data_IF_871978458400
#
_entry.id   IF_871978458400
#
_cell.length_a   1.000
_cell.length_b   1.000
_cell.length_c   1.000
_cell.angle_alpha   90.00
_cell.angle_beta   90.00
_cell.angle_gamma   90.00
#
_symmetry.space_group_name_H-M   'P 1'
#
loop_
_entity.id
_entity.type
_entity.pdbx_description
1 polymer ?
#
# COMPACT_ATOMS: atom_id res chain seq x y z
N UNK A 1 17.50 4.03 -15.56
CA UNK A 1 16.26 2.68 -14.96
C UNK A 1 15.91 3.43 -13.88
N UNK A 2 14.66 2.50 -12.95
CA UNK A 2 14.02 3.75 -12.29
C UNK A 2 13.84 2.88 -11.31
N UNK A 3 14.40 3.42 -10.08
CA UNK A 3 14.53 3.12 -8.61
C UNK A 3 13.34 3.27 -7.86
N UNK A 4 12.98 2.33 -7.00
CA UNK A 4 11.57 2.52 -6.28
C UNK A 4 12.11 2.30 -5.03
N UNK A 5 11.81 3.47 -3.92
CA UNK A 5 12.58 3.27 -2.90
C UNK A 5 11.50 3.40 -1.81
N UNK A 6 10.63 1.85 -1.17
CA UNK A 6 9.96 2.28 -0.08
C UNK A 6 9.93 2.56 1.34
N UNK A 7 8.87 2.89 1.92
CA UNK A 7 9.13 3.30 3.46
C UNK A 7 10.42 4.02 3.42
N UNK A 8 10.51 5.37 2.78
CA UNK A 8 11.92 5.98 3.01
C UNK A 8 11.76 6.78 4.16
N UNK A 9 11.05 6.99 5.31
CA UNK A 9 10.77 7.57 6.47
C UNK A 9 11.99 6.62 7.57
N UNK A 10 11.76 4.78 6.73
CA UNK A 10 12.64 4.08 7.30
C UNK A 10 13.94 4.17 7.64
N UNK A 11 14.85 4.31 6.76
CA UNK A 11 15.65 4.27 6.40
C UNK A 11 16.50 4.95 7.82
N UNK A 12 17.81 4.51 7.94
CA UNK A 12 18.85 4.69 9.07
C UNK A 12 19.32 6.52 8.59
N UNK A 13 20.21 6.99 9.44
CA UNK A 13 20.28 8.37 9.36
C UNK A 13 21.86 8.03 8.12
N UNK A 14 22.40 7.21 8.21
CA UNK A 14 23.76 7.00 7.58
C UNK A 14 23.15 6.56 6.56
N UNK A 15 22.33 5.65 5.60
CA UNK A 15 21.44 5.67 4.72
C UNK A 15 21.13 6.83 3.53
N UNK A 16 20.50 7.82 4.66
CA UNK A 16 20.17 8.90 4.46
C UNK A 16 21.25 9.84 3.66
N UNK A 17 22.36 9.91 4.23
CA UNK A 17 23.50 10.36 3.85
C UNK A 17 23.97 9.86 2.45
N UNK A 18 24.17 8.32 2.30
CA UNK A 18 24.68 8.04 1.03
C UNK A 18 23.54 8.10 -0.09
N UNK A 19 22.26 8.28 0.17
CA UNK A 19 21.54 7.86 -0.55
C UNK A 19 21.31 9.85 -1.29
N UNK A 20 21.58 11.03 -0.43
CA UNK A 20 21.88 12.43 -0.61
C UNK A 20 22.81 12.40 -1.81
N UNK A 21 24.18 11.45 -1.63
CA UNK A 21 25.27 12.19 -2.64
C UNK A 21 24.79 11.21 -3.75
N UNK A 22 23.76 10.12 -3.62
CA UNK A 22 23.83 9.33 -4.97
C UNK A 22 22.88 10.30 -5.88
N UNK A 23 21.80 11.06 -5.09
CA UNK A 23 20.88 12.04 -5.86
C UNK A 23 21.54 12.93 -6.38
N UNK A 24 22.64 13.81 -5.78
CA UNK A 24 23.63 14.81 -5.72
C UNK A 24 24.06 14.33 -7.15
N UNK A 25 25.02 13.52 -6.79
CA UNK A 25 26.34 13.36 -7.43
C UNK A 25 26.19 12.52 -8.48
N UNK A 26 24.91 11.82 -8.67
CA UNK A 26 25.00 10.49 -9.62
C UNK A 26 25.67 9.64 -9.97
N UNK A 27 26.80 9.26 -8.46
CA UNK A 27 27.48 8.47 -8.46
C UNK A 27 27.42 7.83 -6.95
N UNK A 28 28.02 6.41 -6.66
CA UNK A 28 27.55 5.72 -5.24
C UNK A 28 29.03 4.64 -5.55
N UNK A 29 29.60 3.89 -4.44
CA UNK A 29 29.86 3.59 -4.22
C UNK A 29 29.40 1.89 -3.23
N UNK A 30 29.95 0.67 -3.93
CA UNK A 30 29.71 -0.35 -3.10
C UNK A 30 30.50 -0.71 -2.19
N UNK A 31 29.59 -1.07 -0.86
CA UNK A 31 29.90 -1.70 0.74
C UNK A 31 31.19 -2.42 0.38
N UNK A 32 32.77 -2.08 0.92
CA UNK A 32 33.82 -2.82 1.34
C UNK A 32 34.49 -2.42 -0.25
N UNK A 33 34.11 -1.35 -1.38
CA UNK A 33 35.06 -1.07 -2.31
C UNK A 33 35.23 0.72 -2.08
N UNK A 34 36.14 1.04 -2.67
CA UNK A 34 36.84 2.11 -2.76
C UNK A 34 36.65 2.63 -4.68
N UNK A 35 36.00 2.04 -4.95
CA UNK A 35 35.31 1.73 -6.64
C UNK A 35 34.12 3.31 -6.76
N UNK A 36 34.23 4.21 -7.02
CA UNK A 36 33.17 4.84 -7.75
C UNK A 36 32.48 4.41 -9.36
N UNK A 37 31.10 4.58 -9.17
CA UNK A 37 30.44 3.72 -10.15
C UNK A 37 29.25 5.04 -10.52
N UNK A 38 29.45 5.63 -11.70
CA UNK A 38 28.46 6.43 -12.35
C UNK A 38 26.87 5.78 -12.79
N UNK A 39 25.60 6.34 -12.22
CA UNK A 39 24.68 6.26 -12.45
C UNK A 39 23.58 7.02 -12.91
N UNK A 40 22.86 6.82 -13.96
CA UNK A 40 21.46 7.12 -14.75
C UNK A 40 20.24 6.54 -14.46
N UNK A 41 19.50 7.16 -13.06
CA UNK A 41 18.28 6.47 -12.39
C UNK A 41 17.52 7.22 -12.16
N UNK A 42 16.09 7.03 -12.42
CA UNK A 42 14.97 7.75 -11.55
C UNK A 42 14.51 7.77 -11.02
N UNK A 43 14.63 8.05 -9.78
CA UNK A 43 14.17 8.19 -8.66
C UNK A 43 12.90 8.34 -7.96
N UNK A 44 12.00 6.99 -7.30
CA UNK A 44 10.46 7.08 -6.72
C UNK A 44 10.87 6.59 -5.66
N UNK A 45 10.29 7.42 -4.72
CA UNK A 45 9.95 7.23 -3.35
C UNK A 45 8.78 7.46 -2.58
N UNK A 46 8.26 6.28 -1.78
CA UNK A 46 7.23 6.65 -0.91
C UNK A 46 7.56 6.38 0.23
N UNK A 47 6.76 6.65 1.45
CA UNK A 47 6.19 6.36 2.53
C UNK A 47 4.85 6.92 3.40
N UNK A 48 4.83 5.80 4.54
CA UNK A 48 3.66 6.14 5.29
C UNK A 48 3.74 7.23 6.46
N UNK A 49 5.29 7.27 6.86
CA UNK A 49 5.34 8.47 7.79
C UNK A 49 5.42 9.80 7.07
N UNK A 50 4.96 10.94 8.16
CA UNK A 50 5.06 12.25 7.93
C UNK A 50 6.42 12.94 7.59
N UNK A 51 7.36 13.14 6.57
CA UNK A 51 8.77 13.69 6.73
C UNK A 51 9.26 14.72 7.34
N UNK A 52 8.03 15.76 7.02
CA UNK A 52 8.05 17.03 7.96
C UNK A 52 8.14 16.58 9.72
N UNK A 53 7.29 16.03 10.35
CA UNK A 53 7.80 15.87 11.70
C UNK A 53 8.63 15.16 11.91
N UNK A 54 9.18 14.14 10.58
CA UNK A 54 10.39 13.52 11.04
C UNK A 54 11.57 14.39 11.34
N UNK A 55 11.92 15.79 10.10
CA UNK A 55 12.39 16.38 10.13
C UNK A 55 12.33 17.21 11.40
N UNK A 56 11.32 18.03 11.80
CA UNK A 56 11.53 18.20 13.01
C UNK A 56 11.47 17.68 14.29
N UNK A 57 11.68 16.27 14.20
CA UNK A 57 12.69 15.32 15.36
C UNK A 57 13.97 15.03 15.11
N UNK A 58 14.49 15.90 13.98
CA UNK A 58 15.98 15.34 13.59
C UNK A 58 16.23 13.76 13.24
N UNK A 59 15.05 13.24 13.02
CA UNK A 59 15.48 11.95 12.59
C UNK A 59 15.10 11.59 11.00
N UNK A 60 14.84 12.73 10.41
CA UNK A 60 14.87 12.72 8.29
C UNK A 60 15.52 14.07 8.81
N UNK A 61 16.69 13.58 7.48
CA UNK A 61 17.31 15.06 6.86
C UNK A 61 16.79 15.90 5.38
N UNK A 62 16.63 17.19 6.19
CA UNK A 62 16.11 18.29 5.51
C UNK A 62 16.42 18.11 3.75
N UNK A 63 17.50 18.22 3.40
CA UNK A 63 18.25 18.02 2.71
C UNK A 63 17.82 17.27 1.24
N UNK A 64 17.59 15.98 2.29
CA UNK A 64 16.95 14.86 1.20
C UNK A 64 16.07 14.70 1.11
N UNK A 65 15.19 15.87 2.07
CA UNK A 65 13.77 15.69 1.67
C UNK A 65 13.40 16.40 0.37
N UNK A 66 13.62 17.76 0.76
CA UNK A 66 13.50 18.80 -0.46
C UNK A 66 14.26 17.92 -1.72
N UNK A 67 15.10 17.25 -2.20
CA UNK A 67 15.96 16.63 -3.04
C UNK A 67 14.82 15.71 -3.79
N UNK A 68 14.04 15.07 -2.46
CA UNK A 68 12.87 14.12 -3.46
C UNK A 68 11.35 14.52 -3.33
N UNK A 69 11.28 15.61 -2.42
CA UNK A 69 9.90 16.15 -2.93
C UNK A 69 9.79 17.56 -3.93
N UNK A 70 10.21 16.85 -5.18
CA UNK A 70 10.10 17.97 -6.35
C UNK A 70 8.57 17.70 -6.64
N UNK A 71 8.62 16.38 -6.86
CA UNK A 71 6.98 16.60 -7.20
C UNK A 71 6.44 15.24 -6.45
N UNK A 72 5.60 15.64 -5.44
CA UNK A 72 4.42 14.52 -4.78
C UNK A 72 3.26 14.63 -4.90
N UNK A 73 2.90 13.32 -4.69
CA UNK A 73 1.69 12.57 -4.84
C UNK A 73 1.28 12.03 -3.84
N UNK A 74 0.13 12.48 -3.21
CA UNK A 74 -0.68 12.13 -1.76
C UNK A 74 -1.69 10.77 -2.23
N UNK A 75 -1.61 9.93 -1.76
CA UNK A 75 -2.26 8.66 -1.97
C UNK A 75 -3.41 8.42 -1.10
N UNK A 76 -4.91 9.16 -1.52
CA UNK A 76 -5.67 8.98 -0.29
C UNK A 76 -5.68 7.56 -0.01
N UNK A 77 -6.78 7.60 1.56
CA UNK A 77 -7.04 6.31 2.28
C UNK A 77 -8.19 5.76 0.69
N UNK A 78 -8.64 4.55 1.16
CA UNK A 78 -10.08 3.88 -0.02
C UNK A 78 -11.20 4.39 0.73
N UNK A 79 -11.31 4.65 2.38
CA UNK A 79 -12.64 5.76 2.96
C UNK A 79 -12.84 6.75 2.54
N UNK A 80 -11.52 7.49 1.31
CA UNK A 80 -11.79 8.91 1.11
C UNK A 80 -12.01 8.68 -0.19
N UNK A 81 -11.84 7.02 -1.11
CA UNK A 81 -12.80 6.79 -2.45
C UNK A 81 -13.49 5.88 -2.37
N UNK A 82 -14.52 6.29 -1.63
CA UNK A 82 -15.67 5.53 -1.44
C UNK A 82 -16.36 4.60 -2.96
N UNK A 83 -16.21 5.55 -4.05
CA UNK A 83 -16.98 5.52 -5.23
C UNK A 83 -15.92 4.14 -6.02
N UNK A 84 -14.78 4.02 -5.97
CA UNK A 84 -13.80 3.32 -6.60
C UNK A 84 -14.40 1.90 -5.56
N UNK A 85 -14.93 1.69 -5.05
CA UNK A 85 -14.97 0.23 -3.99
C UNK A 85 -15.40 -0.46 -4.89
N UNK A 86 -16.64 -0.24 -5.42
CA UNK A 86 -17.18 -1.44 -5.70
C UNK A 86 -16.38 -2.11 -7.26
N UNK A 87 -15.79 -1.45 -8.10
CA UNK A 87 -14.82 -1.83 -9.19
C UNK A 87 -13.87 -2.54 -8.16
N UNK A 88 -13.07 -2.50 -7.22
CA UNK A 88 -12.10 -2.75 -6.60
C UNK A 88 -12.59 -3.86 -6.24
N UNK A 89 -13.85 -4.05 -5.32
CA UNK A 89 -14.56 -5.67 -4.80
C UNK A 89 -14.12 -6.54 -6.25
N UNK A 90 -15.28 -5.82 -7.64
CA UNK A 90 -14.93 -6.59 -8.61
C UNK A 90 -14.07 -7.51 -9.12
N UNK A 91 -12.97 -6.81 -9.31
CA UNK A 91 -11.58 -7.06 -9.99
C UNK A 91 -11.10 -8.07 -8.53
N UNK A 92 -11.27 -7.98 -7.26
CA UNK A 92 -10.92 -8.67 -6.69
C UNK A 92 -11.08 -9.81 -6.68
N UNK A 93 -12.58 -10.08 -6.61
CA UNK A 93 -13.66 -11.13 -6.96
C UNK A 93 -13.12 -12.47 -7.87
N UNK A 94 -12.82 -11.66 -8.97
CA UNK A 94 -12.80 -12.30 -10.60
C UNK A 94 -11.26 -12.87 -10.20
N UNK A 95 -10.19 -11.96 -9.49
CA UNK A 95 -8.75 -12.73 -9.26
C UNK A 95 -9.02 -13.87 -8.25
N UNK A 96 -9.78 -13.52 -7.37
CA UNK A 96 -9.50 -14.50 -6.21
C UNK A 96 -10.43 -15.92 -7.12
N UNK A 97 -11.63 -15.67 -7.67
CA UNK A 97 -11.96 -16.84 -8.25
C UNK A 97 -11.08 -17.67 -9.28
N UNK A 98 -10.57 -16.90 -10.08
CA UNK A 98 -9.28 -17.22 -10.87
C UNK A 98 -8.39 -17.95 -10.02
N UNK A 99 -7.70 -17.60 -8.67
CA UNK A 99 -6.87 -18.18 -8.59
C UNK A 99 -7.43 -19.50 -7.63
N UNK A 100 -8.34 -19.50 -7.32
CA UNK A 100 -9.48 -20.82 -6.34
C UNK A 100 -10.45 -21.26 -7.72
N UNK A 101 -9.95 -21.38 -8.63
CA UNK A 101 -10.52 -21.88 -9.43
C UNK A 101 -12.29 -22.61 -9.65
N UNK A 102 -12.75 -21.31 -8.59
CA UNK A 102 -14.08 -20.96 -8.73
C UNK A 102 -14.80 -20.40 -9.58
N UNK A 103 -16.24 -20.69 -9.96
CA UNK A 103 -17.08 -19.93 -11.08
C UNK A 103 -17.59 -18.82 -10.55
N UNK A 104 -17.10 -17.99 -9.03
CA UNK A 104 -17.78 -17.10 -8.45
C UNK A 104 -17.71 -15.90 -9.59
N UNK A 105 -18.64 -14.92 -9.81
CA UNK A 105 -18.93 -14.07 -10.47
C UNK A 105 -19.62 -12.72 -9.81
N UNK A 106 -20.37 -13.40 -8.76
CA UNK A 106 -21.66 -12.79 -8.36
C UNK A 106 -21.08 -11.97 -6.83
N UNK A 107 -21.43 -10.92 -6.26
CA UNK A 107 -21.72 -10.79 -4.48
C UNK A 107 -23.32 -10.31 -4.45
N UNK A 108 -23.59 -10.75 -3.43
CA UNK A 108 -24.67 -10.19 -3.14
C UNK A 108 -25.02 -8.88 -2.71
N UNK A 109 -25.91 -8.06 -3.29
CA UNK A 109 -26.10 -6.78 -1.80
C UNK A 109 -25.85 -6.48 -1.31
N UNK A 110 -26.23 -7.26 -0.07
CA UNK A 110 -26.52 -7.02 1.61
C UNK A 110 -24.99 -6.80 1.60
N UNK A 111 -23.83 -8.33 0.88
CA UNK A 111 -22.24 -8.40 1.40
C UNK A 111 -21.89 -7.06 0.79
N UNK A 112 -22.31 -6.50 -0.56
CA UNK A 112 -21.47 -5.02 -1.15
C UNK A 112 -21.74 -3.88 -0.61
N UNK A 113 -22.86 -3.75 0.09
CA UNK A 113 -23.47 -2.72 1.41
C UNK A 113 -22.59 -2.94 2.54
N UNK A 114 -22.43 -3.98 3.17
CA UNK A 114 -21.28 -4.42 3.95
C UNK A 114 -19.50 -3.89 3.93
N UNK A 115 -19.42 -3.75 2.31
CA UNK A 115 -18.45 -3.54 2.53
C UNK A 115 -17.96 -2.01 2.21
N UNK A 116 -19.30 -1.22 1.43
CA UNK A 116 -19.19 -0.13 1.24
C UNK A 116 -19.48 0.86 2.49
N UNK A 117 -19.89 -0.10 4.03
CA UNK A 117 -20.19 0.66 5.01
C UNK A 117 -18.79 0.63 6.05
N UNK A 118 -17.62 -0.15 5.06
CA UNK A 118 -16.20 -0.39 6.24
C UNK A 118 -15.43 0.88 6.18
N UNK A 119 -14.97 0.98 7.20
CA UNK A 119 -14.04 2.44 6.68
C UNK A 119 -12.16 1.54 6.27
N UNK A 120 -12.42 0.43 6.29
CA UNK A 120 -10.95 0.26 5.78
C UNK A 120 -9.50 0.80 6.00
N UNK A 121 -9.21 0.62 7.01
CA UNK A 121 -8.45 0.77 8.08
C UNK A 121 -6.91 0.46 7.28
N UNK A 122 -6.82 -1.50 7.20
CA UNK A 122 -5.90 -1.67 6.19
C UNK A 122 -6.07 -1.08 4.40
N UNK A 123 -6.81 -0.31 4.10
CA UNK A 123 -6.75 -0.01 2.70
C UNK A 123 -7.06 -1.34 1.92
N UNK A 124 -6.50 -0.98 0.48
CA UNK A 124 -7.17 -2.19 -0.68
C UNK A 124 -6.17 -3.70 -0.29
N UNK A 125 -5.47 -3.42 0.77
CA UNK A 125 -4.46 -4.94 1.06
C UNK A 125 -5.65 -6.01 2.33
N UNK A 126 -6.38 -5.09 3.25
CA UNK A 126 -7.39 -5.30 3.98
C UNK A 126 -8.71 -6.08 3.19
N UNK A 127 -8.82 -5.38 2.16
CA UNK A 127 -10.02 -5.26 1.11
C UNK A 127 -9.53 -6.51 0.30
N UNK A 128 -8.61 -6.90 -0.12
CA UNK A 128 -8.11 -8.11 -1.27
C UNK A 128 -8.27 -9.64 -0.01
N UNK A 129 -7.64 -9.18 1.17
CA UNK A 129 -7.31 -10.38 2.04
C UNK A 129 -9.17 -10.81 2.17
N UNK A 130 -9.85 -9.79 2.83
CA UNK A 130 -11.59 -10.36 3.24
C UNK A 130 -12.00 -10.73 1.94
N UNK A 131 -12.00 -10.14 0.48
CA UNK A 131 -12.54 -10.56 -0.42
C UNK A 131 -11.87 -11.94 -0.90
N UNK A 132 -10.96 -12.39 -1.00
CA UNK A 132 -10.03 -13.92 -1.02
C UNK A 132 -10.73 -15.02 0.19
N UNK A 133 -11.13 -14.59 1.23
CA UNK A 133 -11.45 -15.10 2.31
C UNK A 133 -12.91 -15.67 1.90
N UNK A 134 -13.50 -14.69 1.60
CA UNK A 134 -15.22 -14.59 1.58
C UNK A 134 -15.24 -15.50 0.16
N UNK A 135 -14.35 -15.79 -0.84
CA UNK A 135 -14.36 -16.66 -2.06
C UNK A 135 -13.87 -17.84 -1.73
N UNK A 136 -12.76 -17.83 -0.96
CA UNK A 136 -12.54 -19.68 -0.12
C UNK A 136 -13.87 -20.22 0.14
N UNK A 137 -14.25 -19.48 1.23
CA UNK A 137 -15.64 -19.66 1.96
C UNK A 137 -16.85 -20.17 1.71
N UNK A 138 -17.20 -19.48 0.14
CA UNK A 138 -18.22 -19.53 -0.61
C UNK A 138 -18.66 -20.46 -0.92
N UNK A 139 -19.93 -21.58 -0.92
CA UNK A 139 -20.06 -22.63 -1.33
C UNK A 139 -21.20 -22.47 -2.65
N UNK A 140 -21.18 -21.45 -3.07
CA UNK A 140 -21.96 -21.22 -4.53
C UNK A 140 -20.71 -20.29 -5.56
N UNK A 141 -21.68 -20.07 -6.68
CA UNK A 141 -20.89 -19.08 -7.77
C UNK A 141 -21.36 -17.28 -7.32
N UNK A 142 -22.24 -17.25 -6.18
CA UNK A 142 -22.24 -16.14 -5.42
C UNK A 142 -22.00 -15.76 -3.61
N UNK A 143 -20.93 -14.27 -3.55
CA UNK A 143 -20.18 -14.50 -2.29
C UNK A 143 -21.32 -13.84 -1.82
N UNK A 144 -22.11 -14.48 -0.55
CA UNK A 144 -22.90 -13.62 0.00
C UNK A 144 -22.74 -13.31 1.67
N UNK A 145 -23.91 -12.27 2.13
CA UNK A 145 -23.45 -11.60 3.55
C UNK A 145 -22.60 -12.60 4.30
N UNK A 146 -23.00 -13.96 4.16
CA UNK A 146 -22.51 -14.44 5.27
C UNK A 146 -21.19 -15.02 5.24
N UNK A 147 -20.45 -15.03 4.08
CA UNK A 147 -19.39 -15.27 3.91
C UNK A 147 -18.37 -14.40 4.12
N UNK A 148 -18.61 -12.81 4.40
CA UNK A 148 -17.95 -12.25 4.98
C UNK A 148 -17.65 -12.67 6.35
N UNK A 149 -16.22 -11.70 6.52
CA UNK A 149 -15.63 -11.66 8.36
C UNK A 149 -16.44 -11.15 9.04
N UNK A 150 -16.60 -11.80 10.14
CA UNK A 150 -18.09 -11.60 11.61
C UNK A 150 -17.61 -9.26 11.31
N UNK A 151 -16.76 -8.91 11.61
CA UNK A 151 -16.19 -7.83 11.61
C UNK A 151 -17.06 -7.37 11.06
N UNK A 152 -16.98 -6.74 9.14
CA UNK A 152 -17.71 -6.31 8.30
C UNK A 152 -19.55 -6.72 8.76
N UNK A 153 -19.92 -8.38 9.11
CA UNK A 153 -21.13 -8.82 9.93
C UNK A 153 -21.70 -8.23 10.59
N UNK A 154 -21.28 -7.28 11.79
CA UNK A 154 -21.36 -7.01 12.65
C UNK A 154 -21.43 -5.45 13.09
N UNK A 155 -20.45 -4.43 11.91
CA UNK A 155 -20.27 -3.28 12.47
C UNK A 155 -19.28 -2.86 13.19
N UNK A 156 -18.27 -3.64 13.70
CA UNK A 156 -17.25 -3.81 14.75
C UNK A 156 -15.99 -3.61 13.69
N UNK A 157 -15.67 -2.43 13.66
CA UNK A 157 -13.82 -2.26 13.67
C UNK A 157 -12.85 -3.08 14.45
N UNK A 158 -12.64 -4.11 14.08
CA UNK A 158 -11.51 -4.45 14.92
C UNK A 158 -10.04 -4.11 14.41
N UNK A 159 -9.84 -3.03 15.17
CA UNK A 159 -8.15 -2.84 14.90
C UNK A 159 -7.21 -3.81 15.16
N UNK A 160 -6.87 -4.54 14.50
CA UNK A 160 -5.78 -5.89 14.39
C UNK A 160 -4.51 -4.83 14.71
N UNK A 161 -3.80 -5.24 15.93
CA UNK A 161 -2.38 -4.40 16.27
C UNK A 161 -1.42 -4.74 15.44
N UNK A 162 -0.88 -4.16 14.60
CA UNK A 162 0.25 -4.28 13.70
C UNK A 162 1.43 -5.49 14.17
#
# INVERSE_FOLDING_TARGET
>A
GTLFLDEIGDISAETQVKLLRVLQERRFEPVGSDRTIDVDVRVVAATNRNLEELIAKGEFREDLFYRLNVVSLTLPALRDRHEDLAELVFYFLSRAAQKTRKQIRQIEPAALDALQAHPWPGNIRELENVIERAVVLADSDVVTFADLPTELRTGSVVVRPV
#
